data_IF_065591053002
#
_entry.id   IF_065591053002
#
_cell.length_a   1.000
_cell.length_b   1.000
_cell.length_c   1.000
_cell.angle_alpha   90.00
_cell.angle_beta   90.00
_cell.angle_gamma   90.00
#
_symmetry.space_group_name_H-M   'P 1'
#
loop_
_entity.id
_entity.type
_entity.pdbx_description
1 polymer ?
#
# COMPACT_ATOMS: atom_id res chain seq x y z
N UNK A 1 -27.16 1.42 -18.70
CA UNK A 1 -25.87 2.05 -18.18
C UNK A 1 -25.43 1.37 -17.08
N UNK A 2 -24.28 0.06 -17.70
CA UNK A 2 -24.16 -0.52 -16.38
C UNK A 2 -22.58 -0.39 -15.60
N UNK A 3 -23.32 0.08 -14.32
CA UNK A 3 -21.92 0.14 -13.37
C UNK A 3 -21.57 -1.11 -13.13
N UNK A 4 -20.19 -1.35 -13.54
CA UNK A 4 -19.61 -2.40 -13.28
C UNK A 4 -18.89 -2.18 -11.93
N UNK A 5 -19.72 -2.10 -10.53
CA UNK A 5 -18.95 -1.68 -9.12
C UNK A 5 -17.92 -3.18 -9.20
N UNK A 6 -17.25 -3.50 -9.50
CA UNK A 6 -16.09 -4.32 -8.63
C UNK A 6 -16.16 -4.20 -7.36
N UNK A 7 -17.52 -5.34 -6.27
CA UNK A 7 -17.62 -4.72 -5.35
C UNK A 7 -16.72 -4.91 -4.38
N UNK A 8 -15.84 -4.27 -3.88
CA UNK A 8 -15.37 -3.92 -2.30
C UNK A 8 -15.90 -3.09 -1.34
N UNK A 9 -17.06 -3.54 -0.92
CA UNK A 9 -17.41 -2.24 0.13
C UNK A 9 -17.68 -3.10 1.28
N UNK A 10 -16.61 -2.95 1.96
CA UNK A 10 -15.80 -2.60 3.68
C UNK A 10 -15.24 -2.27 3.70
N UNK A 11 -15.36 -1.49 4.44
CA UNK A 11 -14.30 -0.45 5.00
C UNK A 11 -12.88 -0.92 5.91
N UNK A 12 -12.70 -2.39 5.66
CA UNK A 12 -11.84 -2.92 6.56
C UNK A 12 -11.21 -3.99 5.89
N UNK A 13 -11.30 -3.66 4.56
CA UNK A 13 -10.68 -4.52 3.46
C UNK A 13 -9.23 -4.19 3.25
N UNK A 14 -8.24 -5.34 3.55
CA UNK A 14 -6.74 -5.56 3.68
C UNK A 14 -6.74 -6.22 1.83
N UNK A 15 -5.61 -5.02 1.44
CA UNK A 15 -5.39 -5.44 -0.22
C UNK A 15 -4.00 -5.57 -0.08
N UNK A 16 -3.23 -7.73 -0.41
CA UNK A 16 -2.09 -7.75 -0.08
C UNK A 16 -0.84 -6.94 -1.25
N UNK A 17 -0.30 -6.15 -1.23
CA UNK A 17 0.70 -5.94 -1.98
C UNK A 17 2.16 -6.48 -2.38
N UNK A 18 2.79 -7.25 -2.99
CA UNK A 18 3.94 -8.25 -2.56
C UNK A 18 4.78 -7.31 -3.59
N UNK A 19 6.05 -6.25 -3.41
CA UNK A 19 6.34 -6.11 -3.23
C UNK A 19 7.53 -6.31 -4.36
N UNK A 20 8.16 -8.13 -4.36
CA UNK A 20 9.20 -8.71 -4.47
C UNK A 20 8.33 -9.45 -6.06
N UNK A 21 7.51 -9.02 -6.04
CA UNK A 21 6.89 -9.39 -7.44
C UNK A 21 6.80 -8.81 -8.83
N UNK A 22 7.30 -7.52 -8.31
CA UNK A 22 7.64 -6.04 -9.44
C UNK A 22 8.48 -6.05 -9.49
N UNK A 23 8.70 -6.15 -10.82
CA UNK A 23 9.75 -5.60 -11.25
C UNK A 23 10.07 -4.06 -11.14
N UNK A 24 11.79 -3.94 -10.44
CA UNK A 24 12.16 -2.68 -9.65
C UNK A 24 12.15 -1.13 -10.65
N UNK A 25 11.59 -0.94 -12.26
CA UNK A 25 11.32 -0.09 -12.67
C UNK A 25 9.65 0.33 -13.02
N UNK A 26 9.22 -0.99 -12.69
CA UNK A 26 8.01 -0.74 -12.19
C UNK A 26 7.10 -0.70 -10.85
N UNK A 27 8.40 -0.47 -10.01
CA UNK A 27 7.50 -0.97 -8.34
C UNK A 27 7.04 0.39 -7.73
N UNK A 28 7.88 1.76 -8.32
CA UNK A 28 7.17 2.71 -7.48
C UNK A 28 5.69 3.18 -8.41
N UNK A 29 5.80 3.21 -9.55
CA UNK A 29 4.38 3.68 -10.11
C UNK A 29 3.24 2.74 -9.57
N UNK A 30 3.42 1.00 -9.35
CA UNK A 30 3.10 0.16 -8.83
C UNK A 30 2.14 0.76 -7.53
N UNK A 31 3.11 1.01 -6.47
CA UNK A 31 2.94 1.48 -5.00
C UNK A 31 2.04 2.55 -4.94
N UNK A 32 2.41 3.49 -5.84
CA UNK A 32 1.88 4.81 -5.85
C UNK A 32 0.27 4.63 -6.71
N UNK A 33 -0.05 4.15 -7.19
CA UNK A 33 -0.92 3.34 -8.13
C UNK A 33 -2.37 2.82 -7.34
N UNK A 34 -1.33 1.95 -6.61
CA UNK A 34 -2.48 0.92 -5.56
C UNK A 34 -2.92 1.61 -4.45
N UNK A 35 -1.96 3.26 -4.23
CA UNK A 35 -2.64 3.63 -2.67
C UNK A 35 -2.92 4.87 -3.50
N UNK A 36 -3.22 5.05 -4.54
CA UNK A 36 -4.19 6.38 -5.17
C UNK A 36 -5.66 5.50 -5.67
N UNK A 37 -5.45 4.08 -5.76
CA UNK A 37 -6.69 3.11 -5.84
C UNK A 37 -7.56 2.84 -4.41
N UNK A 38 -6.94 3.22 -3.54
CA UNK A 38 -7.60 3.05 -2.14
C UNK A 38 -9.11 4.53 -1.81
N UNK A 39 -9.88 3.56 -1.26
CA UNK A 39 -11.01 3.87 -0.55
C UNK A 39 -10.73 4.67 1.10
N UNK A 40 -11.15 6.16 1.45
CA UNK A 40 -11.17 5.94 2.81
C UNK A 40 -11.63 4.91 3.70
N UNK A 41 -10.86 4.42 4.60
CA UNK A 41 -10.88 2.87 5.15
C UNK A 41 -10.63 1.99 4.94
N UNK A 42 -10.11 1.84 3.40
CA UNK A 42 -9.52 0.86 3.39
C UNK A 42 -8.11 0.86 3.61
N UNK A 43 -7.33 -0.43 3.40
CA UNK A 43 -5.92 -0.43 4.09
C UNK A 43 -5.53 -1.12 2.66
N UNK A 44 -4.01 -1.18 2.37
CA UNK A 44 -2.96 -1.90 1.51
C UNK A 44 -1.51 -2.57 2.65
N UNK A 45 -1.90 -3.85 2.43
CA UNK A 45 -0.55 -4.44 3.27
C UNK A 45 0.34 -5.03 2.38
N UNK A 46 1.49 -4.18 2.17
CA UNK A 46 2.37 -3.79 1.68
C UNK A 46 3.84 -4.98 1.96
N UNK A 47 4.48 -5.99 1.52
CA UNK A 47 5.62 -6.75 1.84
C UNK A 47 6.78 -6.65 0.93
N UNK A 48 7.86 -6.74 1.55
CA UNK A 48 9.15 -6.55 0.70
C UNK A 48 10.22 -7.37 1.72
N UNK A 49 11.47 -7.47 0.64
CA UNK A 49 12.59 -8.06 1.59
C UNK A 49 13.43 -7.32 2.24
N UNK A 50 13.39 -6.01 2.49
CA UNK A 50 14.41 -5.24 2.93
C UNK A 50 13.20 -3.93 3.39
N UNK A 51 13.76 -3.06 4.51
CA UNK A 51 13.13 -1.92 4.98
C UNK A 51 13.14 -0.79 3.73
N UNK A 52 11.79 -0.26 3.58
CA UNK A 52 12.07 0.70 1.84
C UNK A 52 11.84 2.23 2.63
N UNK A 53 13.00 2.24 3.65
CA UNK A 53 12.73 3.52 4.28
C UNK A 53 12.49 5.31 2.77
N UNK A 54 13.39 5.19 2.16
CA UNK A 54 13.36 5.97 1.00
C UNK A 54 11.97 6.51 0.52
N UNK A 55 11.17 5.10 0.33
CA UNK A 55 9.93 4.80 0.22
C UNK A 55 8.36 5.67 0.77
N UNK A 56 8.52 5.30 1.82
CA UNK A 56 8.40 5.72 3.19
C UNK A 56 8.28 6.94 3.53
N UNK A 57 9.49 7.44 3.28
CA UNK A 57 9.73 9.29 3.04
C UNK A 57 8.75 9.82 2.03
N UNK A 58 9.12 9.42 0.54
CA UNK A 58 7.88 9.66 -0.08
C UNK A 58 6.74 9.79 -0.34
N UNK A 59 6.00 8.45 0.27
CA UNK A 59 4.55 8.56 0.84
C UNK A 59 4.29 9.43 2.02
N UNK A 60 5.16 9.62 3.01
CA UNK A 60 4.97 10.73 3.94
C UNK A 60 4.84 12.18 3.41
N UNK A 61 5.79 11.96 2.20
CA UNK A 61 6.18 13.74 1.47
C UNK A 61 4.65 14.25 0.42
N UNK A 62 4.47 12.97 0.04
CA UNK A 62 3.07 12.82 -0.57
C UNK A 62 1.52 13.11 -0.17
N UNK A 63 1.32 12.11 0.73
CA UNK A 63 0.29 12.12 1.21
C UNK A 63 -0.04 12.26 2.84
N UNK A 64 0.79 12.53 3.41
CA UNK A 64 0.68 12.99 5.00
C UNK A 64 0.39 12.35 5.73
N UNK A 65 -1.02 13.03 6.39
CA UNK A 65 -2.22 12.54 7.27
C UNK A 65 -3.19 11.46 6.48
N UNK A 66 -3.18 11.65 5.46
CA UNK A 66 -4.62 11.09 4.46
C UNK A 66 -3.65 9.64 4.42
N UNK A 67 -2.53 8.74 4.57
CA UNK A 67 -1.96 7.62 4.54
C UNK A 67 -1.65 7.52 5.89
N UNK A 68 -1.76 6.80 6.80
CA UNK A 68 -1.22 6.30 7.81
C UNK A 68 0.15 4.95 7.63
N UNK A 69 1.29 4.99 7.98
CA UNK A 69 2.27 3.41 8.27
C UNK A 69 2.15 3.07 9.13
N UNK A 70 1.87 1.68 9.36
CA UNK A 70 1.43 0.94 10.17
C UNK A 70 3.02 -0.31 10.00
N UNK A 71 3.74 -0.85 10.52
CA UNK A 71 5.03 -2.16 10.66
C UNK A 71 4.01 -3.37 11.35
N UNK A 72 3.64 -4.11 10.62
CA UNK A 72 2.59 -5.54 10.92
C UNK A 72 4.35 -6.20 11.20
N UNK A 73 5.31 -5.92 10.32
CA UNK A 73 6.68 -6.91 10.45
C UNK A 73 7.47 -6.10 10.05
N UNK A 74 8.97 -6.49 10.89
CA UNK A 74 9.73 -5.27 10.59
C UNK A 74 11.34 -6.51 10.99
N UNK A 75 11.10 -7.66 10.60
CA UNK A 75 12.28 -8.51 10.25
C UNK A 75 13.36 -8.50 9.19
N UNK A 76 14.69 -8.91 9.18
CA UNK A 76 15.18 -8.89 8.32
C UNK A 76 14.65 -10.25 7.16
N UNK A 77 14.98 -9.53 5.66
CA UNK A 77 13.81 -10.67 5.12
C UNK A 77 12.17 -10.79 4.80
N UNK A 78 11.62 -10.22 5.67
CA UNK A 78 10.06 -9.92 6.28
C UNK A 78 9.51 -8.77 6.30
N UNK A 79 9.35 -7.80 5.90
CA UNK A 79 8.93 -6.42 5.99
C UNK A 79 7.74 -6.42 5.54
N UNK A 80 6.76 -6.08 6.37
CA UNK A 80 4.87 -6.05 6.43
C UNK A 80 4.47 -4.60 6.53
N UNK A 81 3.72 -3.82 6.32
CA UNK A 81 3.86 -2.73 6.47
C UNK A 81 2.28 -2.50 5.86
N UNK A 82 1.51 -2.06 6.27
CA UNK A 82 -0.21 -1.98 6.75
C UNK A 82 0.25 -0.29 6.30
N UNK A 83 -0.66 0.05 4.54
CA UNK A 83 -0.75 1.33 4.80
C UNK A 83 -2.14 1.81 4.72
N UNK A 84 -2.65 2.74 5.75
CA UNK A 84 -4.32 3.05 5.79
C UNK A 84 -4.04 4.35 5.28
N UNK A 85 -5.85 4.11 4.58
CA UNK A 85 -6.05 5.12 4.02
C UNK A 85 -7.38 5.96 4.53
N UNK A 86 -7.13 7.20 4.84
CA UNK A 86 -8.41 8.01 6.01
C UNK A 86 -9.21 8.82 4.75
#
# INVERSE_FOLDING_TARGET
MTICATGHVTSEAIYPFDARGVAKRFRHAAIFGALDALQPGETMRFCNDHDPIPLLHQLNARYGDAVTIDYVQREPGAIAIDFVCH
#
